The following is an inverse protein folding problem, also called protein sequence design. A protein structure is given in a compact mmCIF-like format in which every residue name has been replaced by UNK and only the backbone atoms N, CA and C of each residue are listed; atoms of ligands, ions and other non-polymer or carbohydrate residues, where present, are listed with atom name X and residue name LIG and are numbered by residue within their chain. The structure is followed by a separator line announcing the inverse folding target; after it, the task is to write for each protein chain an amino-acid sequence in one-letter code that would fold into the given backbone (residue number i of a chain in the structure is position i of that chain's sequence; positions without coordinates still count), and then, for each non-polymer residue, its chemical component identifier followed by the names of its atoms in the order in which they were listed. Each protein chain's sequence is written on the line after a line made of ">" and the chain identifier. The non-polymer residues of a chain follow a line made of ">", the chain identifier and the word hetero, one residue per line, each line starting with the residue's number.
data_IF_435262268736
#
_entry.id   IF_435262268736
#
_cell.length_a   1.000
_cell.length_b   1.000
_cell.length_c   1.000
_cell.angle_alpha   90.00
_cell.angle_beta   90.00
_cell.angle_gamma   90.00
#
_symmetry.space_group_name_H-M   'P 1'
#
loop_
_entity.id
_entity.type
_entity.pdbx_description
1 polymer ?
#
# COMPACT_ATOMS: atom_id res chain seq x y z
N UNK A 1 24.45 7.43 -25.80
CA UNK A 1 25.21 8.19 -24.77
C UNK A 1 23.82 8.06 -23.81
N UNK A 2 23.68 7.53 -22.75
CA UNK A 2 23.20 7.30 -21.59
C UNK A 2 23.50 8.25 -20.30
N UNK A 3 22.66 8.84 -19.78
CA UNK A 3 22.78 10.02 -18.79
C UNK A 3 21.93 9.54 -17.91
N UNK A 4 22.68 8.07 -17.13
CA UNK A 4 22.22 8.05 -15.89
C UNK A 4 21.81 8.89 -14.82
N UNK A 5 20.87 9.49 -14.38
CA UNK A 5 21.19 10.79 -13.31
C UNK A 5 20.42 9.80 -12.05
N UNK A 6 21.84 9.74 -11.25
CA UNK A 6 22.01 9.15 -9.96
C UNK A 6 21.23 10.14 -9.29
N UNK A 7 19.91 9.60 -8.11
CA UNK A 7 19.52 10.41 -7.36
C UNK A 7 20.53 10.62 -6.26
N UNK A 8 20.83 12.14 -5.60
CA UNK A 8 21.68 11.80 -4.33
C UNK A 8 20.29 12.99 -4.06
N UNK A 9 20.10 11.94 -2.87
CA UNK A 9 19.48 12.54 -1.26
C UNK A 9 19.39 13.49 -0.60
N UNK A 10 18.74 14.60 0.02
CA UNK A 10 19.23 15.73 0.60
C UNK A 10 20.11 15.37 1.78
N UNK A 11 21.05 16.26 1.44
CA UNK A 11 22.37 16.74 2.99
C UNK A 11 21.13 16.45 4.18
N UNK A 12 22.15 15.61 5.25
CA UNK A 12 20.98 15.67 6.30
C UNK A 12 21.69 17.25 7.46
N UNK A 13 20.47 17.60 7.78
CA UNK A 13 20.94 19.15 9.22
C UNK A 13 20.96 18.59 10.09
N UNK A 14 22.40 18.45 10.82
CA UNK A 14 22.59 18.07 12.22
C UNK A 14 21.66 18.72 12.57
N UNK A 15 20.89 18.39 13.65
CA UNK A 15 20.41 18.69 15.29
C UNK A 15 20.84 17.81 16.31
N UNK A 16 21.44 18.63 16.83
CA UNK A 16 22.03 18.13 18.33
C UNK A 16 20.49 17.78 19.25
N UNK A 17 20.58 17.24 19.81
CA UNK A 17 19.51 16.77 20.93
C UNK A 17 19.94 16.01 22.09
N UNK A 18 20.42 16.58 23.67
CA UNK A 18 20.38 16.23 24.42
C UNK A 18 19.78 15.68 25.21
N UNK A 19 20.16 14.45 26.23
CA UNK A 19 19.59 14.01 27.05
C UNK A 19 17.88 13.99 27.46
N UNK A 20 17.56 12.74 27.83
CA UNK A 20 16.96 11.99 28.61
C UNK A 20 16.62 10.84 29.06
N UNK A 21 17.49 9.59 29.69
CA UNK A 21 17.43 8.66 30.05
C UNK A 21 15.98 8.74 31.23
N UNK A 22 15.07 7.65 31.03
CA UNK A 22 14.58 6.82 32.30
C UNK A 22 14.66 5.18 32.06
N UNK A 23 14.76 4.89 32.80
CA UNK A 23 15.37 3.21 33.49
C UNK A 23 13.80 3.41 34.81
N UNK A 24 13.15 2.28 34.22
CA UNK A 24 12.56 1.07 35.12
C UNK A 24 11.67 0.20 34.86
N UNK A 25 12.08 -1.72 34.88
CA UNK A 25 11.73 -2.55 35.59
C UNK A 25 10.87 -3.27 35.35
N UNK A 26 11.32 -4.48 34.79
CA UNK A 26 11.49 -5.04 35.53
C UNK A 26 10.60 -5.54 36.63
N UNK A 27 9.62 -7.15 36.43
CA UNK A 27 10.01 -8.15 37.26
C UNK A 27 8.62 -9.24 36.22
N UNK A 28 8.76 -10.39 36.52
CA UNK A 28 8.28 -11.45 36.43
C UNK A 28 8.89 -12.43 37.58
N UNK A 29 7.86 -13.21 38.08
CA UNK A 29 7.89 -14.96 37.55
C UNK A 29 6.56 -15.63 37.76
N UNK A 30 6.79 -16.73 36.94
CA UNK A 30 5.66 -17.94 38.08
C UNK A 30 4.62 -18.37 36.91
N UNK A 31 4.14 -19.91 36.65
CA UNK A 31 4.42 -21.48 36.50
C UNK A 31 4.18 -21.92 35.56
N UNK A 32 4.78 -23.42 35.34
CA UNK A 32 4.38 -24.35 34.72
C UNK A 32 4.25 -25.31 35.35
N UNK A 33 2.95 -26.24 35.19
CA UNK A 33 2.49 -27.05 35.87
C UNK A 33 1.98 -28.43 34.67
N UNK A 34 2.93 -29.77 34.23
CA UNK A 34 2.40 -30.34 33.57
C UNK A 34 1.50 -31.25 33.98
N UNK A 35 0.43 -31.71 32.98
CA UNK A 35 -0.33 -33.15 32.89
C UNK A 35 0.16 -33.92 31.84
N UNK A 36 0.38 -35.09 31.85
CA UNK A 36 0.15 -35.99 31.10
C UNK A 36 -1.24 -36.53 30.50
N UNK A 37 -1.20 -36.98 29.01
CA UNK A 37 -2.80 -37.94 28.75
C UNK A 37 -2.18 -38.50 27.38
N UNK A 38 -1.05 -39.57 27.29
CA UNK A 38 -0.79 -40.75 26.16
C UNK A 38 -2.14 -41.42 26.31
N UNK A 39 -2.95 -41.50 25.15
CA UNK A 39 -3.84 -42.80 24.66
C UNK A 39 -3.15 -43.28 23.32
N UNK A 40 -2.92 -44.94 23.42
CA UNK A 40 -2.52 -45.65 22.83
C UNK A 40 -3.43 -45.81 21.09
N UNK A 41 -2.93 -46.63 20.37
CA UNK A 41 -3.59 -47.18 18.93
C UNK A 41 -3.63 -48.02 19.33
N UNK A 42 -4.54 -49.01 18.59
CA UNK A 42 -4.31 -50.89 17.83
C UNK A 42 -5.08 -50.51 17.05
N UNK A 43 -5.04 -51.72 15.95
CA UNK A 43 -4.73 -51.35 14.40
C UNK A 43 -6.48 -51.64 13.31
N UNK A 44 -6.30 -51.22 12.32
CA UNK A 44 -7.12 -51.52 11.59
C UNK A 44 -6.42 -52.97 10.54
N UNK A 45 -7.41 -53.75 10.12
CA UNK A 45 -6.77 -54.72 9.04
C UNK A 45 -8.06 -54.26 7.99
N UNK A 46 -7.60 -54.85 6.41
CA UNK A 46 -8.05 -54.14 5.02
C UNK A 46 -8.58 -55.05 4.17
N UNK A 47 -9.64 -54.19 3.64
CA UNK A 47 -10.38 -54.97 2.41
C UNK A 47 -10.59 -54.10 1.76
N UNK A 48 -10.36 -54.70 0.30
CA UNK A 48 -10.94 -54.14 -0.94
C UNK A 48 -10.89 -53.04 -1.63
N UNK A 49 -9.46 -52.75 -2.09
CA UNK A 49 -9.55 -51.26 -3.66
C UNK A 49 -10.11 -52.33 -5.14
N UNK A 50 -10.74 -51.92 -5.58
CA UNK A 50 -11.23 -52.13 -6.94
C UNK A 50 -11.82 -50.99 -7.55
N UNK A 51 -10.54 -50.58 -7.90
CA UNK A 51 -10.91 -49.61 -9.72
C UNK A 51 -11.98 -48.45 -9.83
N UNK A 52 -12.15 -47.52 -9.71
CA UNK A 52 -13.18 -46.51 -10.37
C UNK A 52 -12.21 -44.85 -10.69
N UNK A 53 -11.21 -45.29 -10.80
CA UNK A 53 -10.42 -43.91 -10.69
C UNK A 53 -10.08 -43.50 -12.30
N UNK A 54 -10.83 -43.94 -13.60
CA UNK A 54 -10.38 -43.76 -14.68
C UNK A 54 -10.96 -42.57 -15.59
N UNK A 55 -12.51 -42.61 -15.18
CA UNK A 55 -13.54 -41.41 -16.05
C UNK A 55 -14.24 -40.33 -15.34
N UNK A 56 -14.64 -40.55 -14.10
CA UNK A 56 -14.99 -39.14 -13.47
C UNK A 56 -13.55 -37.72 -13.43
N UNK A 57 -12.11 -38.11 -13.87
CA UNK A 57 -11.50 -36.73 -13.56
C UNK A 57 -11.69 -36.41 -15.09
N UNK A 58 -11.47 -36.83 -16.17
CA UNK A 58 -11.72 -35.78 -17.28
C UNK A 58 -13.13 -34.99 -17.32
N UNK A 59 -14.30 -35.64 -16.73
CA UNK A 59 -15.54 -34.96 -17.13
C UNK A 59 -15.22 -33.91 -16.26
N UNK A 60 -14.54 -33.71 -15.21
CA UNK A 60 -14.72 -32.92 -14.00
C UNK A 60 -14.06 -31.28 -14.61
N UNK A 61 -12.81 -31.43 -15.37
CA UNK A 61 -11.62 -30.69 -15.78
C UNK A 61 -12.53 -30.22 -17.16
N UNK A 62 -12.95 -31.05 -18.16
CA UNK A 62 -13.60 -30.15 -19.36
C UNK A 62 -14.82 -29.57 -18.87
N UNK A 63 -15.97 -29.88 -17.98
CA UNK A 63 -16.60 -28.84 -17.17
C UNK A 63 -16.32 -27.62 -16.51
N UNK A 64 -15.35 -27.60 -15.85
CA UNK A 64 -14.83 -26.57 -15.09
C UNK A 64 -13.88 -24.98 -16.36
N UNK A 65 -13.32 -25.78 -17.27
CA UNK A 65 -12.48 -25.43 -18.30
C UNK A 65 -13.98 -24.67 -19.05
N UNK A 66 -15.03 -24.85 -19.38
CA UNK A 66 -16.20 -24.47 -20.07
C UNK A 66 -16.90 -23.53 -19.22
N UNK A 67 -17.06 -23.91 -17.92
CA UNK A 67 -17.38 -22.43 -17.41
C UNK A 67 -16.59 -21.37 -17.31
N UNK A 68 -15.47 -21.16 -17.21
CA UNK A 68 -14.38 -20.35 -17.66
C UNK A 68 -14.49 -19.94 -18.73
N UNK A 69 -14.29 -20.65 -19.66
CA UNK A 69 -14.74 -19.74 -21.32
C UNK A 69 -16.17 -18.58 -21.35
N UNK A 70 -17.12 -19.10 -20.66
CA UNK A 70 -18.16 -18.79 -21.28
C UNK A 70 -18.25 -17.67 -20.13
N UNK A 71 -17.60 -17.70 -18.77
CA UNK A 71 -17.49 -16.32 -18.04
C UNK A 71 -16.58 -15.08 -18.48
N UNK A 72 -15.85 -15.40 -19.43
CA UNK A 72 -14.53 -14.97 -20.50
C UNK A 72 -15.46 -14.00 -21.45
N UNK A 73 -16.60 -14.66 -21.59
CA UNK A 73 -17.33 -13.82 -23.22
C UNK A 73 -18.19 -13.18 -22.71
N UNK A 74 -19.15 -13.39 -21.28
CA UNK A 74 -19.99 -12.95 -20.79
C UNK A 74 -19.56 -11.31 -20.48
N UNK A 75 -18.37 -11.47 -20.33
CA UNK A 75 -17.40 -10.81 -19.81
C UNK A 75 -16.83 -9.41 -21.29
N UNK A 76 -16.86 -10.25 -22.08
CA UNK A 76 -16.46 -9.28 -23.13
C UNK A 76 -17.66 -8.36 -23.88
N UNK A 77 -18.42 -9.07 -23.73
CA UNK A 77 -20.35 -8.51 -23.99
C UNK A 77 -20.28 -7.72 -23.55
N UNK A 78 -20.66 -7.81 -21.77
CA UNK A 78 -20.46 -6.73 -20.76
C UNK A 78 -20.34 -5.57 -20.98
N UNK A 79 -18.54 -5.61 -21.49
CA UNK A 79 -17.84 -4.19 -21.40
C UNK A 79 -17.70 -3.64 -22.68
N UNK A 80 -18.78 -4.19 -23.43
CA UNK A 80 -19.34 -3.65 -24.91
C UNK A 80 -20.41 -2.75 -24.81
N UNK A 81 -20.95 -3.22 -23.89
CA UNK A 81 -22.60 -2.36 -23.68
C UNK A 81 -22.56 -1.29 -22.82
N UNK A 82 -21.36 -1.86 -21.81
CA UNK A 82 -21.47 -0.21 -20.72
C UNK A 82 -20.95 0.82 -20.94
N UNK A 83 -20.11 0.78 -22.59
CA UNK A 83 -19.64 1.93 -23.51
C UNK A 83 -20.52 2.88 -23.77
N UNK A 84 -21.49 3.27 -23.43
CA UNK A 84 -22.77 4.33 -23.35
C UNK A 84 -23.67 4.55 -21.78
N UNK A 85 -23.10 4.98 -20.80
CA UNK A 85 -23.39 5.78 -19.53
C UNK A 85 -22.29 7.01 -19.30
N UNK A 86 -22.14 7.60 -20.08
CA UNK A 86 -21.46 9.02 -19.92
C UNK A 86 -22.22 10.26 -19.61
N UNK A 87 -22.18 9.94 -18.50
CA UNK A 87 -23.75 11.01 -17.52
C UNK A 87 -23.12 11.45 -16.14
N UNK A 88 -23.31 11.83 -15.56
CA UNK A 88 -22.28 13.64 -15.87
C UNK A 88 -21.23 13.84 -14.58
N UNK A 89 -20.51 14.44 -15.05
CA UNK A 89 -19.43 15.48 -14.75
C UNK A 89 -20.07 16.20 -14.71
N UNK A 90 -20.70 16.89 -13.04
CA UNK A 90 -20.68 18.60 -12.54
C UNK A 90 -19.69 19.17 -12.66
N UNK A 91 -20.07 20.24 -13.72
CA UNK A 91 -18.05 20.95 -14.19
C UNK A 91 -19.09 22.29 -12.99
N UNK A 92 -18.53 22.43 -11.82
CA UNK A 92 -18.11 23.90 -11.39
C UNK A 92 -16.58 24.15 -12.15
N UNK A 93 -16.83 24.65 -13.18
CA UNK A 93 -16.14 25.19 -13.81
C UNK A 93 -15.94 26.83 -12.96
N UNK A 94 -15.28 27.19 -12.05
CA UNK A 94 -14.28 28.11 -11.58
C UNK A 94 -14.05 28.91 -13.05
N UNK A 95 -14.44 30.01 -13.17
CA UNK A 95 -13.70 31.01 -14.13
C UNK A 95 -12.16 30.66 -13.76
N UNK A 96 -11.00 31.08 -14.99
CA UNK A 96 -9.58 30.61 -14.88
C UNK A 96 -8.94 31.84 -13.78
N UNK A 97 -9.49 31.25 -12.26
CA UNK A 97 -8.59 31.76 -11.43
C UNK A 97 -7.67 31.25 -11.17
N UNK A 98 -6.07 32.57 -11.08
CA UNK A 98 -4.85 32.04 -11.18
C UNK A 98 -4.54 30.75 -10.55
N UNK A 99 -3.38 29.40 -11.20
CA UNK A 99 -3.51 28.61 -10.17
C UNK A 99 -3.31 28.65 -8.80
N UNK A 100 -3.20 28.37 -7.61
CA UNK A 100 -2.82 28.68 -6.38
C UNK A 100 -1.21 28.69 -6.25
N UNK A 101 -1.07 30.04 -6.11
CA UNK A 101 0.70 30.05 -5.92
C UNK A 101 1.25 29.88 -4.57
N UNK A 102 0.11 30.21 -3.44
CA UNK A 102 0.87 30.28 -1.75
C UNK A 102 0.41 29.59 -1.26
N UNK A 103 0.88 28.63 -0.07
CA UNK A 103 0.02 27.77 0.66
C UNK A 103 -1.07 28.02 1.09
N UNK A 104 -1.74 29.40 1.81
CA UNK A 104 -2.76 28.86 2.23
C UNK A 104 -3.91 29.07 0.69
N UNK A 105 -3.41 29.89 -0.15
CA UNK A 105 -4.29 29.81 -1.39
C UNK A 105 -4.48 27.96 -1.84
N UNK A 106 -3.82 27.11 -1.64
CA UNK A 106 -3.54 25.90 -1.34
C UNK A 106 -4.17 25.25 -0.91
N UNK A 107 -4.35 25.30 0.42
CA UNK A 107 -5.30 25.23 1.75
C UNK A 107 -6.76 25.20 1.61
N UNK A 108 -7.09 26.97 0.61
CA UNK A 108 -8.31 26.91 0.64
C UNK A 108 -9.39 26.12 -0.75
N UNK A 109 -8.43 25.70 -1.65
CA UNK A 109 -8.83 24.70 -2.49
C UNK A 109 -8.53 23.48 -1.80
N UNK A 110 -8.38 22.53 -0.97
CA UNK A 110 -7.66 21.68 -0.49
C UNK A 110 -9.01 20.87 -0.52
N UNK A 111 -10.11 20.98 0.11
CA UNK A 111 -11.46 20.25 0.23
C UNK A 111 -11.99 19.63 -0.81
N UNK A 112 -11.87 20.71 -2.12
CA UNK A 112 -12.76 20.24 -3.32
C UNK A 112 -11.52 19.77 -4.49
N UNK A 113 -10.09 19.66 -4.26
CA UNK A 113 -9.09 19.23 -4.80
C UNK A 113 -9.30 17.58 -4.29
N UNK A 114 -9.04 17.18 -2.71
CA UNK A 114 -9.17 16.19 -2.23
C UNK A 114 -10.87 15.15 -2.44
N UNK A 115 -11.97 15.88 -2.70
CA UNK A 115 -13.09 15.11 -2.81
C UNK A 115 -12.65 14.88 -4.19
N UNK A 116 -12.02 15.52 -5.42
CA UNK A 116 -11.69 14.91 -6.74
C UNK A 116 -11.03 14.09 -6.81
N UNK A 117 -9.42 13.69 -5.91
CA UNK A 117 -9.30 12.32 -6.01
C UNK A 117 -9.25 11.14 -5.24
N UNK A 118 -10.59 11.56 -4.04
CA UNK A 118 -11.19 10.40 -3.40
C UNK A 118 -12.42 9.56 -3.92
N UNK A 119 -12.40 10.02 -5.11
CA UNK A 119 -13.77 9.78 -6.38
C UNK A 119 -12.93 9.20 -7.36
N UNK A 120 -12.07 9.68 -7.63
CA UNK A 120 -11.30 9.38 -8.57
C UNK A 120 -10.76 7.67 -8.22
N UNK A 121 -10.47 7.71 -7.20
CA UNK A 121 -9.75 6.56 -6.12
C UNK A 121 -10.34 5.81 -5.77
N UNK A 122 -11.89 5.92 -5.18
CA UNK A 122 -13.09 5.20 -5.22
C UNK A 122 -13.50 4.31 -6.79
N UNK A 123 -13.38 5.14 -7.65
CA UNK A 123 -13.81 4.47 -8.85
C UNK A 123 -12.57 3.68 -9.64
N UNK A 124 -11.80 3.81 -9.12
CA UNK A 124 -10.61 2.76 -9.42
C UNK A 124 -10.04 1.80 -8.77
N UNK A 125 -10.91 2.03 -7.15
CA UNK A 125 -10.87 0.54 -6.20
C UNK A 125 -11.94 -0.46 -6.43
N UNK A 126 -13.05 -0.22 -6.89
CA UNK A 126 -13.85 -0.57 -6.82
C UNK A 126 -14.42 -1.67 -7.72
N UNK A 127 -14.41 -1.73 -8.94
CA UNK A 127 -13.82 -3.00 -9.81
C UNK A 127 -13.02 -4.25 -9.27
N UNK A 128 -12.09 -3.44 -8.17
CA UNK A 128 -10.84 -4.47 -7.92
C UNK A 128 -11.47 -5.00 -6.76
N UNK A 129 -12.70 -5.06 -6.27
CA UNK A 129 -13.03 -4.85 -4.86
C UNK A 129 -11.83 -3.97 -3.89
N UNK A 130 -11.45 -3.29 -4.41
CA UNK A 130 -10.38 -2.43 -3.51
C UNK A 130 -11.49 -1.55 -2.69
N UNK A 131 -10.37 -1.00 -1.09
CA UNK A 131 -10.84 0.31 -0.33
C UNK A 131 -10.06 1.09 -0.66
N UNK A 132 -10.73 2.50 -0.44
CA UNK A 132 -9.47 4.06 -0.35
C UNK A 132 -9.47 4.52 0.72
N UNK A 133 -8.08 4.29 1.28
CA UNK A 133 -8.12 4.55 2.84
C UNK A 133 -7.45 6.62 2.38
N UNK A 134 -8.53 6.95 2.82
CA UNK A 134 -8.90 8.55 2.61
C UNK A 134 -7.74 9.20 3.59
N UNK A 135 -6.91 9.87 3.08
CA UNK A 135 -5.78 10.77 4.06
C UNK A 135 -6.42 11.95 4.54
N UNK A 136 -6.32 12.75 5.51
CA UNK A 136 -6.53 14.03 6.25
C UNK A 136 -5.53 14.43 5.14
N UNK A 137 -6.18 16.25 5.10
CA UNK A 137 -5.68 17.33 4.46
C UNK A 137 -4.48 17.46 5.29
N UNK A 138 -3.31 17.73 4.50
CA UNK A 138 -1.94 18.11 5.58
C UNK A 138 -2.37 19.62 6.01
N UNK A 139 -2.36 19.50 7.47
CA UNK A 139 -2.02 20.54 8.54
C UNK A 139 -1.23 21.54 7.46
N UNK A 140 -1.47 22.82 7.71
CA UNK A 140 -0.59 23.85 7.60
C UNK A 140 0.65 24.05 8.10
N UNK A 141 0.42 24.08 9.20
CA UNK A 141 2.25 23.47 10.03
C UNK A 141 3.19 22.33 9.06
N UNK A 142 2.40 21.51 9.19
CA UNK A 142 3.47 20.17 8.54
C UNK A 142 3.71 20.40 6.82
N UNK A 143 2.95 21.15 6.05
CA UNK A 143 2.75 21.76 4.96
C UNK A 143 3.91 22.54 4.54
N UNK A 144 4.08 23.34 5.38
CA UNK A 144 5.02 24.35 5.68
C UNK A 144 6.09 24.21 5.78
N UNK A 145 6.32 23.12 6.94
CA UNK A 145 7.55 22.64 7.41
C UNK A 145 8.00 21.82 5.98
N UNK A 146 7.43 20.71 5.38
CA UNK A 146 7.89 20.23 4.43
C UNK A 146 8.15 20.97 2.97
N UNK A 147 7.80 22.04 2.75
CA UNK A 147 7.65 23.04 1.78
C UNK A 147 8.77 23.77 1.93
N UNK A 148 9.44 24.40 3.16
CA UNK A 148 10.66 24.50 3.70
C UNK A 148 11.85 23.85 3.15
N UNK A 149 11.74 22.17 4.10
CA UNK A 149 12.95 21.27 3.71
C UNK A 149 12.77 20.63 2.00
N UNK A 150 11.81 20.56 2.05
CA UNK A 150 11.61 19.65 0.09
C UNK A 150 12.04 20.18 -0.66
N UNK A 151 11.44 21.20 -0.52
CA UNK A 151 10.80 22.49 -1.56
C UNK A 151 11.50 23.49 -1.85
N UNK A 152 12.49 23.91 -0.84
CA UNK A 152 13.20 25.46 -0.63
C UNK A 152 12.43 26.58 -0.55
N UNK A 153 11.01 26.35 0.21
CA UNK A 153 10.13 27.44 0.03
C UNK A 153 9.36 27.74 -1.18
N UNK A 154 9.35 26.94 -2.03
CA UNK A 154 8.39 26.59 -3.08
C UNK A 154 7.00 26.07 -2.80
N UNK A 155 5.78 26.12 -2.55
CA UNK A 155 4.51 25.65 -2.43
C UNK A 155 3.87 24.63 -3.32
N UNK A 156 4.52 25.66 -4.72
CA UNK A 156 3.59 24.93 -6.03
C UNK A 156 4.39 23.61 -6.03
N UNK A 157 5.45 23.06 -5.44
CA UNK A 157 6.00 21.87 -5.56
C UNK A 157 5.14 20.60 -4.28
N UNK A 158 4.87 21.32 -3.75
CA UNK A 158 4.17 20.35 -2.85
C UNK A 158 3.26 19.10 -3.44
N UNK A 159 3.21 17.84 -3.17
CA UNK A 159 2.66 17.21 -3.68
C UNK A 159 1.35 16.11 -3.06
N UNK A 160 1.22 16.64 -2.12
CA UNK A 160 0.90 15.16 -1.16
C UNK A 160 0.12 16.39 0.12
N UNK A 161 -0.85 17.65 0.02
CA UNK A 161 -1.38 18.68 0.60
C UNK A 161 -2.83 17.61 0.77
N UNK A 162 -3.18 17.33 -0.45
CA UNK A 162 -4.43 16.15 -0.70
C UNK A 162 -3.99 14.65 -0.77
N UNK A 163 -4.32 13.68 -0.20
CA UNK A 163 -3.52 12.09 -0.89
C UNK A 163 -4.90 11.04 0.14
N UNK A 164 -4.45 10.06 -0.81
CA UNK A 164 -5.35 9.22 -0.39
C UNK A 164 -4.30 7.64 -0.74
N UNK A 165 -5.41 6.81 -0.14
CA UNK A 165 -4.58 5.31 -0.66
C UNK A 165 -5.77 4.39 -0.98
N UNK A 166 -5.53 3.59 -2.56
CA UNK A 166 -5.78 2.70 -2.75
C UNK A 166 -5.51 1.30 -2.62
N UNK A 167 -6.32 0.67 -1.72
CA UNK A 167 -5.87 -1.07 -1.22
C UNK A 167 -6.28 -2.04 -1.81
N UNK A 168 -6.17 -2.61 -2.74
CA UNK A 168 -6.06 -3.83 -3.32
C UNK A 168 -5.40 -5.44 -3.16
N UNK A 169 -5.56 -5.90 -3.90
CA UNK A 169 -5.00 -7.43 -4.00
C UNK A 169 -3.46 -7.32 -4.66
N UNK A 170 -2.85 -8.19 -4.93
CA UNK A 170 -1.61 -7.92 -5.22
C UNK A 170 -1.76 -8.30 -6.67
N UNK A 171 -2.55 -9.21 -7.59
CA UNK A 171 -3.20 -9.13 -8.74
C UNK A 171 -3.91 -8.16 -9.49
N UNK A 172 -4.48 -7.15 -9.00
CA UNK A 172 -5.18 -5.92 -9.23
C UNK A 172 -3.84 -4.27 -9.19
N UNK A 173 -3.03 -4.56 -8.20
CA UNK A 173 -2.06 -3.47 -8.74
C UNK A 173 -1.70 -3.47 -10.05
N UNK A 174 -1.12 -3.69 -10.88
CA UNK A 174 -1.03 -3.72 -12.27
C UNK A 174 -1.95 -3.13 -12.75
N UNK A 175 -3.28 -3.18 -12.99
CA UNK A 175 -4.55 -3.02 -13.81
C UNK A 175 -5.01 -1.68 -13.17
N UNK A 176 -4.39 -1.18 -11.93
CA UNK A 176 -5.31 -0.08 -11.38
C UNK A 176 -4.00 0.94 -11.59
N UNK A 177 -3.18 0.49 -11.59
CA UNK A 177 -1.96 1.33 -12.05
C UNK A 177 -1.76 1.82 -12.91
N UNK A 178 -2.18 1.24 -13.67
CA UNK A 178 -2.44 1.32 -15.40
C UNK A 178 -3.58 2.34 -15.40
N UNK A 179 -4.67 2.53 -15.07
CA UNK A 179 -5.69 3.20 -15.17
C UNK A 179 -5.52 4.52 -14.51
N UNK A 180 -4.27 4.70 -13.37
CA UNK A 180 -3.70 5.67 -13.06
C UNK A 180 -3.11 6.60 -14.01
N UNK A 181 -2.27 5.80 -14.90
CA UNK A 181 -1.33 6.44 -15.91
C UNK A 181 -2.55 7.35 -16.94
N UNK A 182 -3.75 6.07 -16.90
CA UNK A 182 -4.58 6.95 -18.27
C UNK A 182 -5.47 7.61 -17.96
N UNK A 183 -5.30 8.13 -16.44
CA UNK A 183 -6.29 9.51 -15.95
C UNK A 183 -5.00 10.79 -15.68
N UNK A 184 -3.62 10.33 -16.42
CA UNK A 184 -2.80 11.16 -16.30
C UNK A 184 -2.27 11.68 -15.51
N UNK A 185 -2.03 10.25 -14.20
CA UNK A 185 -0.93 10.66 -12.92
C UNK A 185 0.28 10.26 -13.60
N UNK A 186 1.28 10.73 -12.69
CA UNK A 186 2.60 10.42 -12.82
C UNK A 186 3.13 9.61 -12.07
N UNK A 187 3.28 8.27 -12.39
CA UNK A 187 3.09 7.47 -12.04
C UNK A 187 4.82 6.71 -11.37
N UNK A 188 4.85 6.20 -10.27
CA UNK A 188 6.22 5.19 -9.95
C UNK A 188 6.15 4.23 -9.09
N UNK A 189 6.11 3.19 -9.54
CA UNK A 189 6.38 1.79 -9.13
C UNK A 189 7.65 1.85 -8.08
N UNK A 190 7.56 1.25 -7.19
CA UNK A 190 8.48 0.97 -6.09
C UNK A 190 8.68 -0.26 -6.31
N UNK A 191 9.53 -0.98 -6.74
CA UNK A 191 10.08 -2.70 -6.44
C UNK A 191 10.77 -2.85 -5.64
N UNK A 192 10.70 -3.70 -4.82
CA UNK A 192 11.17 -3.94 -3.47
C UNK A 192 12.33 -5.04 -3.69
N UNK A 193 12.79 -5.16 -4.69
CA UNK A 193 14.21 -5.68 -5.10
C UNK A 193 15.19 -4.47 -5.25
N UNK A 194 14.97 -3.42 -6.06
CA UNK A 194 15.38 -1.80 -5.98
C UNK A 194 15.28 -1.12 -4.93
N UNK A 195 14.42 -1.19 -4.13
CA UNK A 195 14.14 -0.17 -3.32
C UNK A 195 15.41 -0.54 -1.98
N UNK A 196 16.00 0.32 -1.48
CA UNK A 196 17.42 -0.03 -0.74
C UNK A 196 16.34 -0.64 0.96
N UNK A 197 15.40 -0.01 1.15
CA UNK A 197 14.60 -0.88 2.31
C UNK A 197 14.28 -1.83 1.78
N UNK A 198 13.44 -2.38 0.58
CA UNK A 198 12.50 -3.19 0.33
C UNK A 198 11.35 -3.28 0.39
N UNK A 199 10.79 -1.90 0.09
CA UNK A 199 9.47 -1.78 0.15
C UNK A 199 9.12 -1.77 -1.31
N UNK A 200 7.84 -1.93 -1.55
CA UNK A 200 7.12 -2.65 -2.79
C UNK A 200 5.78 -1.66 -2.31
N UNK A 201 5.71 -0.80 -3.83
CA UNK A 201 3.98 -0.20 -3.93
C UNK A 201 4.34 0.54 -5.46
N UNK A 202 3.07 1.37 -4.94
CA UNK A 202 2.63 2.67 -5.99
C UNK A 202 2.80 3.63 -5.72
N UNK A 203 3.36 4.94 -6.03
CA UNK A 203 3.03 5.97 -5.78
C UNK A 203 2.74 6.97 -7.12
N UNK A 204 1.99 8.02 -6.61
CA UNK A 204 1.54 8.72 -8.04
C UNK A 204 0.95 10.20 -7.60
N UNK A 205 1.26 11.10 -8.64
CA UNK A 205 0.87 12.15 -8.51
C UNK A 205 0.04 13.17 -9.69
N UNK A 206 -0.93 13.65 -9.43
CA UNK A 206 -1.87 14.06 -10.74
C UNK A 206 -2.37 15.50 -10.09
N UNK A 207 -2.64 16.59 -10.89
CA UNK A 207 -2.73 18.18 -10.91
C UNK A 207 -4.21 17.95 -10.92
N UNK A 208 -5.06 18.27 -10.04
CA UNK A 208 -6.46 18.47 -9.70
C UNK A 208 -6.78 19.89 -10.48
N UNK A 209 -7.97 19.70 -10.88
CA UNK A 209 -9.06 20.89 -11.67
C UNK A 209 -8.90 22.01 -10.79
N UNK A 210 -8.49 21.72 -9.58
CA UNK A 210 -8.27 23.05 -8.82
C UNK A 210 -6.59 23.61 -8.25
N UNK A 211 -5.79 22.98 -9.77
CA UNK A 211 -4.55 23.77 -9.40
C UNK A 211 -3.44 23.64 -8.87
N UNK A 212 -3.68 22.73 -7.62
CA UNK A 212 -2.85 21.88 -6.46
C UNK A 212 -2.50 20.27 -7.11
N UNK A 213 -1.79 19.50 -6.64
CA UNK A 213 -0.80 18.37 -6.89
C UNK A 213 -2.00 18.08 -5.64
N UNK A 214 -2.48 16.45 -5.95
CA UNK A 214 -2.84 15.51 -5.02
C UNK A 214 -1.96 14.14 -4.89
N UNK A 215 -1.79 13.20 -4.49
CA UNK A 215 -1.27 12.25 -4.17
C UNK A 215 -1.97 11.01 -4.08
N UNK A 216 -1.81 10.05 -4.84
CA UNK A 216 -2.66 8.72 -4.93
C UNK A 216 -1.79 7.35 -4.91
N UNK A 217 -1.95 6.66 -3.74
CA UNK A 217 -0.96 5.70 -3.71
C UNK A 217 -1.96 4.30 -4.17
N UNK A 218 -0.73 3.14 -4.31
CA UNK A 218 -2.00 1.96 -4.46
C UNK A 218 -1.15 0.85 -3.27
N UNK A 219 -1.82 0.01 -2.59
CA UNK A 219 -0.87 -1.06 -2.36
C UNK A 219 -1.55 -2.17 -1.54
N UNK A 220 -0.83 -3.21 -1.21
CA UNK A 220 -1.87 -4.37 -0.82
C UNK A 220 -2.14 -4.21 0.69
N UNK A 221 -3.11 -4.94 1.57
CA UNK A 221 -3.31 -5.13 3.04
C UNK A 221 -1.78 -4.78 3.38
N UNK A 222 -1.36 -6.78 2.98
CA UNK A 222 0.00 -6.84 3.79
C UNK A 222 1.43 -6.19 3.96
N UNK A 223 1.13 -5.05 2.68
CA UNK A 223 2.35 -3.91 2.39
C UNK A 223 2.03 -2.42 3.58
N UNK A 224 0.73 -2.45 3.63
CA UNK A 224 0.01 -1.55 4.99
C UNK A 224 0.48 -1.77 6.20
N UNK A 225 0.16 -3.11 5.98
CA UNK A 225 0.29 -3.63 7.59
C UNK A 225 1.90 -3.69 7.74
N UNK A 226 2.80 -3.87 7.14
CA UNK A 226 4.16 -4.08 6.99
C UNK A 226 4.24 -3.09 7.46
N UNK A 227 4.44 -1.46 6.86
CA UNK A 227 4.50 -0.34 6.79
C UNK A 227 4.24 0.39 8.17
N UNK A 228 2.81 0.62 8.49
CA UNK A 228 2.52 1.30 9.25
C UNK A 228 2.12 -0.09 10.69
N UNK A 229 1.58 -1.19 10.57
CA UNK A 229 0.89 -1.55 11.23
C UNK A 229 0.06 -0.70 12.59
N UNK A 230 -0.11 -1.75 13.86
CA UNK A 230 -1.03 -1.26 14.71
C UNK A 230 -2.41 -1.05 14.88
N UNK A 231 -3.35 -0.28 15.19
CA UNK A 231 -4.66 0.22 15.55
C UNK A 231 -5.44 0.73 14.60
N UNK A 232 -3.85 1.71 14.16
CA UNK A 232 -4.50 3.11 12.95
C UNK A 232 -5.12 2.01 11.47
N UNK A 233 -3.67 1.26 11.30
CA UNK A 233 -4.01 0.13 9.75
C UNK A 233 -5.32 -0.84 10.02
N UNK A 234 -5.49 -1.37 11.46
CA UNK A 234 -6.66 -2.18 11.77
C UNK A 234 -8.26 -1.24 11.42
N UNK A 235 -8.17 0.41 11.76
CA UNK A 235 -9.39 0.88 11.54
C UNK A 235 -9.43 1.10 10.29
N UNK A 236 -8.51 1.17 9.62
CA UNK A 236 -8.13 1.86 8.39
C UNK A 236 -8.81 0.28 7.36
N UNK A 237 -8.50 -0.69 7.82
CA UNK A 237 -8.45 -1.81 6.73
C UNK A 237 -9.88 -2.77 7.09
N UNK A 238 -10.21 -2.82 8.20
CA UNK A 238 -11.23 -3.33 9.41
C UNK A 238 -10.16 -4.86 9.63
N UNK A 239 -11.45 -4.92 11.02
CA UNK A 239 -10.71 -6.59 11.57
C UNK A 239 -10.46 -7.50 10.58
N UNK A 240 -11.14 -8.03 9.84
CA UNK A 240 -11.32 -9.01 9.09
C UNK A 240 -9.64 -8.86 7.95
N UNK A 241 -9.85 -8.23 6.89
CA UNK A 241 -9.03 -7.94 6.61
C UNK A 241 -7.31 -7.97 7.07
N UNK A 242 -7.24 -7.14 8.52
CA UNK A 242 -6.19 -6.94 9.17
C UNK A 242 -5.74 -8.33 9.90
N UNK A 243 -6.66 -9.08 10.51
CA UNK A 243 -6.54 -10.34 10.89
C UNK A 243 -6.14 -11.78 10.38
N UNK A 244 -6.82 -11.60 9.03
CA UNK A 244 -6.39 -12.30 7.44
C UNK A 244 -4.68 -12.79 7.30
N UNK A 245 -4.46 -10.98 7.28
CA UNK A 245 -2.88 -10.50 7.03
C UNK A 245 -2.17 -10.92 8.09
N UNK A 246 -2.52 -10.43 9.40
CA UNK A 246 -1.43 -10.76 10.50
C UNK A 246 -1.25 -12.27 10.87
N UNK A 247 -2.43 -13.04 10.63
CA UNK A 247 -2.72 -14.75 10.50
C UNK A 247 -1.20 -15.47 10.05
N UNK A 248 -1.60 -14.79 8.86
CA UNK A 248 -0.45 -15.52 7.52
C UNK A 248 1.38 -15.00 7.95
N UNK A 249 1.27 -13.85 8.78
CA UNK A 249 2.63 -13.18 8.76
C UNK A 249 2.87 -13.64 9.89
N UNK A 250 4.29 -14.07 9.82
CA UNK A 250 5.66 -14.68 10.93
C UNK A 250 5.91 -13.19 12.02
N UNK A 251 6.56 -12.12 11.31
CA UNK A 251 6.48 -10.59 11.85
C UNK A 251 5.64 -10.24 12.47
N UNK A 252 5.92 -9.05 13.19
CA UNK A 252 4.76 -7.84 13.74
C UNK A 252 4.97 -6.86 12.73
N UNK A 253 3.28 -6.63 12.62
CA UNK A 253 3.36 -5.43 11.40
C UNK A 253 4.26 -3.77 12.22
N UNK A 254 4.20 -2.69 11.26
CA UNK A 254 4.21 -1.58 11.59
C UNK A 254 5.97 -1.50 11.60
N UNK A 255 6.75 -2.57 11.76
CA UNK A 255 8.16 -2.52 11.50
C UNK A 255 8.62 -1.64 10.42
N UNK A 256 7.87 -1.29 9.39
CA UNK A 256 8.54 -0.63 8.16
C UNK A 256 9.04 0.69 8.20
N UNK A 257 7.96 1.42 8.77
CA UNK A 257 8.02 2.99 9.08
C UNK A 257 9.25 3.27 10.19
N UNK A 258 9.18 2.24 11.22
CA UNK A 258 10.14 2.75 12.30
C UNK A 258 11.76 2.77 11.51
N UNK A 259 12.05 0.97 10.76
CA UNK A 259 13.33 1.17 10.23
C UNK A 259 14.14 2.33 9.34
N UNK A 260 12.50 2.84 8.40
CA UNK A 260 12.76 3.94 7.38
C UNK A 260 13.25 5.48 8.07
N UNK A 261 12.35 5.59 9.80
CA UNK A 261 12.69 6.77 10.01
C UNK A 261 14.36 6.35 10.85
N UNK A 262 14.48 5.50 11.23
CA UNK A 262 16.17 5.56 11.78
C UNK A 262 16.91 5.77 10.69
N UNK A 263 17.04 4.90 9.47
CA UNK A 263 17.06 5.07 8.04
C UNK A 263 17.58 6.56 7.58
N UNK A 264 16.92 6.91 7.41
CA UNK A 264 16.32 8.56 6.91
C UNK A 264 17.11 9.50 7.16
N UNK A 265 18.02 9.47 8.34
CA UNK A 265 18.56 10.14 9.15
C UNK A 265 20.09 9.87 9.09
N UNK A 266 20.41 8.62 8.67
CA UNK A 266 21.97 8.41 8.53
C UNK A 266 22.39 8.56 6.63
N UNK A 267 23.74 9.12 7.20
CA UNK A 267 24.19 9.17 5.88
C UNK A 267 24.41 7.46 4.80
N UNK A 268 24.44 7.42 3.84
CA UNK A 268 24.21 6.72 2.96
C UNK A 268 25.56 5.70 3.12
N UNK A 269 26.49 6.07 3.48
CA UNK A 269 27.95 5.77 3.75
C UNK A 269 28.11 5.12 5.13
N UNK A 270 27.15 5.31 5.76
CA UNK A 270 27.11 4.83 7.39
C UNK A 270 26.85 3.52 7.85
N UNK A 271 27.63 2.89 8.25
CA UNK A 271 27.72 1.13 8.09
C UNK A 271 26.18 1.00 9.02
N UNK A 272 25.74 1.66 9.79
CA UNK A 272 24.26 1.44 10.11
C UNK A 272 23.14 1.47 9.03
N UNK A 273 23.23 2.36 8.62
CA UNK A 273 22.50 2.80 7.36
C UNK A 273 22.65 1.34 6.65
N UNK A 274 23.52 0.37 6.74
CA UNK A 274 23.64 -0.66 5.60
C UNK A 274 22.83 -1.54 6.42
N UNK A 275 22.79 -1.61 7.73
CA UNK A 275 22.60 -2.54 8.60
C UNK A 275 20.74 -2.55 8.80
N UNK A 276 20.23 -1.22 8.35
CA UNK A 276 19.01 -0.86 8.93
C UNK A 276 18.48 -1.39 7.85
N UNK A 277 19.23 -0.89 6.25
CA UNK A 277 18.31 -1.69 5.00
C UNK A 277 18.39 -2.66 5.04
N UNK A 278 19.63 -4.00 5.30
CA UNK A 278 19.09 -5.05 5.31
C UNK A 278 17.89 -5.60 6.01
N UNK A 279 18.18 -5.22 7.14
CA UNK A 279 16.95 -5.53 8.14
C UNK A 279 15.57 -4.95 7.64
N UNK A 280 15.15 -4.27 7.17
CA UNK A 280 13.87 -3.42 6.48
C UNK A 280 13.78 -4.41 5.21
N UNK A 281 14.94 -5.11 4.16
CA UNK A 281 14.61 -5.59 2.83
C UNK A 281 14.16 -7.55 3.82
N UNK A 282 15.06 -7.54 4.52
CA UNK A 282 14.29 -8.79 5.12
C UNK A 282 12.97 -8.90 5.46
N UNK A 283 12.85 -7.87 6.34
CA UNK A 283 11.56 -7.95 7.10
C UNK A 283 9.73 -7.67 5.97
N UNK A 284 10.45 -7.07 5.28
CA UNK A 284 9.77 -7.09 4.07
C UNK A 284 9.37 -7.93 2.74
N UNK A 285 10.12 -9.14 2.69
CA UNK A 285 10.58 -9.84 2.01
C UNK A 285 9.49 -10.91 2.94
N UNK A 286 10.07 -11.47 3.61
CA UNK A 286 9.07 -12.33 4.66
C UNK A 286 7.73 -12.09 4.46
N UNK A 287 7.38 -10.79 4.93
CA UNK A 287 5.64 -10.69 4.48
C UNK A 287 5.51 -10.57 3.10
N UNK A 288 6.54 -10.51 2.16
CA UNK A 288 5.82 -11.20 1.07
C UNK A 288 5.79 -12.53 0.61
N UNK A 289 6.47 -12.75 1.26
CA UNK A 289 6.67 -14.70 1.09
C UNK A 289 5.44 -14.95 1.83
N UNK A 290 4.96 -14.84 3.26
CA UNK A 290 4.38 -15.05 4.17
C UNK A 290 2.83 -15.09 3.18
N UNK A 291 2.23 -14.00 2.57
CA UNK A 291 1.07 -13.27 1.93
C UNK A 291 1.10 -14.02 -0.26
N UNK A 292 2.15 -14.53 -0.32
CA UNK A 292 1.97 -15.22 -1.68
C UNK A 292 2.32 -14.26 -3.03
N UNK A 293 2.89 -13.28 -2.16
CA UNK A 293 3.78 -12.16 -3.78
C UNK A 293 4.83 -12.91 -3.72
#
# INVERSE_FOLDING_TARGET
>A
MSLDKVFHPPAPVHRALAGAVDQEALDAPGQLQSRHGALSLAPATPQAARSLTGVVARASSQAVASRRAAAFADYRSLSADRQIAATQAVPLKMAAAQAPATLTQMLAVAPQAKAEIDELAQRLAEPHRGTVLRGPIKSAVRAQQKVDADYGGDPTRLKDLVRNTIVVSAPSMGPVTESLRRQGAAVKVIDGKSDPLGYSGVNSSMKTSFGIFGEIQVNTPAMLYAKQGGEKVRQQLGDAVFNEVASRTSVPGGMGHKLYEEWRVLSPDDPAAQVIAQKSRTYYDTVRADNGY
#
